data_IF_423814345341
#
_entry.id   IF_423814345341
#
_cell.length_a   1.000
_cell.length_b   1.000
_cell.length_c   1.000
_cell.angle_alpha   90.00
_cell.angle_beta   90.00
_cell.angle_gamma   90.00
#
_symmetry.space_group_name_H-M   'P 1'
#
loop_
_entity.id
_entity.type
_entity.pdbx_description
1 polymer ?
#
# COMPACT_ATOMS: atom_id res chain seq x y z
N UNK A 1 22.49 20.20 39.52
CA UNK A 1 23.65 18.96 38.17
C UNK A 1 22.35 17.96 37.92
N UNK A 2 21.40 17.31 38.70
CA UNK A 2 20.79 16.16 37.98
C UNK A 2 19.48 16.49 37.42
N UNK A 3 18.60 17.60 37.74
CA UNK A 3 17.91 18.26 36.32
C UNK A 3 18.47 18.73 35.21
N UNK A 4 19.33 19.35 35.25
CA UNK A 4 20.35 19.61 33.96
C UNK A 4 20.49 18.00 33.30
N UNK A 5 21.12 17.16 33.42
CA UNK A 5 21.41 15.98 33.07
C UNK A 5 19.98 15.49 32.33
N UNK A 6 18.90 15.24 33.17
CA UNK A 6 17.84 15.19 32.68
C UNK A 6 17.37 15.64 31.07
N UNK A 7 17.52 17.14 31.71
CA UNK A 7 16.87 18.00 30.23
C UNK A 7 17.84 17.50 28.69
N UNK A 8 19.11 17.27 29.31
CA UNK A 8 19.85 16.81 27.80
C UNK A 8 19.25 15.97 27.81
N UNK A 9 19.10 14.40 28.20
CA UNK A 9 18.48 13.29 27.94
C UNK A 9 17.18 13.10 27.03
N UNK A 10 16.75 14.11 27.39
CA UNK A 10 15.05 14.76 26.66
C UNK A 10 15.06 15.14 25.70
N UNK A 11 16.47 16.43 25.24
CA UNK A 11 16.69 17.03 24.29
C UNK A 11 17.13 15.81 23.24
N UNK A 12 18.34 15.42 23.66
CA UNK A 12 19.10 14.51 23.08
C UNK A 12 17.95 13.09 22.06
N UNK A 13 17.12 12.69 23.38
CA UNK A 13 16.10 12.03 22.89
C UNK A 13 14.97 11.95 21.75
N UNK A 14 14.52 13.49 21.90
CA UNK A 14 14.04 14.34 20.90
C UNK A 14 14.49 14.50 19.28
N UNK A 15 15.96 15.12 19.59
CA UNK A 15 16.59 15.32 18.42
C UNK A 15 17.09 13.98 17.37
N UNK A 16 16.91 12.51 18.83
CA UNK A 16 17.23 11.58 17.69
C UNK A 16 15.99 10.91 17.46
N UNK A 17 15.05 11.08 17.61
CA UNK A 17 13.33 10.88 17.33
C UNK A 17 13.35 11.57 16.29
N UNK A 18 13.62 13.06 16.01
CA UNK A 18 13.27 13.87 14.99
C UNK A 18 14.19 13.41 13.45
N UNK A 19 15.34 12.87 14.35
CA UNK A 19 16.37 12.22 13.13
C UNK A 19 16.15 11.71 12.80
N UNK A 20 15.45 10.17 12.81
CA UNK A 20 15.00 9.32 12.87
C UNK A 20 14.16 9.32 11.81
N UNK A 21 12.52 10.04 12.41
CA UNK A 21 11.69 10.52 11.63
C UNK A 21 11.88 10.89 10.43
N UNK A 22 13.07 12.02 10.40
CA UNK A 22 13.47 12.71 8.88
C UNK A 22 13.84 11.75 8.17
N UNK A 23 14.97 10.84 8.35
CA UNK A 23 15.12 10.45 7.67
C UNK A 23 14.43 9.03 7.27
N UNK A 24 13.32 8.63 7.95
CA UNK A 24 12.19 7.11 7.46
C UNK A 24 11.43 8.21 5.99
N UNK A 25 10.68 9.40 6.72
CA UNK A 25 9.97 9.84 5.39
C UNK A 25 10.98 10.27 4.41
N UNK A 26 12.14 10.61 4.24
CA UNK A 26 13.05 10.96 3.01
C UNK A 26 13.62 9.80 2.43
N UNK A 27 13.18 8.76 2.86
CA UNK A 27 13.43 7.54 2.53
C UNK A 27 11.96 6.76 2.10
N UNK A 28 11.10 7.00 2.24
CA UNK A 28 10.05 6.38 1.45
C UNK A 28 9.48 7.70 0.39
N UNK A 29 9.75 8.89 0.51
CA UNK A 29 9.70 9.90 -0.64
C UNK A 29 10.74 9.55 -1.60
N UNK A 30 12.09 9.27 -1.28
CA UNK A 30 12.93 8.71 -2.37
C UNK A 30 12.76 7.80 -2.65
N UNK A 31 12.27 6.62 -2.42
CA UNK A 31 11.83 5.27 -2.76
C UNK A 31 10.57 5.46 -4.11
N UNK A 32 9.58 6.84 -3.89
CA UNK A 32 8.30 7.25 -4.25
C UNK A 32 8.75 8.02 -5.50
N UNK A 33 10.25 8.91 -5.12
CA UNK A 33 10.88 9.77 -6.45
C UNK A 33 11.70 9.27 -6.94
N UNK A 34 12.00 7.80 -6.70
CA UNK A 34 13.37 7.32 -7.68
C UNK A 34 12.40 6.53 -8.68
N UNK A 35 11.25 6.40 -8.51
CA UNK A 35 10.10 5.81 -9.89
C UNK A 35 10.36 6.76 -11.66
N UNK A 36 11.26 5.67 -12.29
CA UNK A 36 10.90 5.47 -13.73
C UNK A 36 10.26 4.49 -14.05
N UNK A 37 8.81 4.94 -15.13
CA UNK A 37 8.07 4.31 -15.41
C UNK A 37 8.82 3.20 -16.53
N UNK A 38 8.61 1.69 -16.19
CA UNK A 38 9.25 1.11 -17.17
C UNK A 38 7.63 0.46 -18.20
N UNK A 39 7.54 0.95 -19.07
CA UNK A 39 6.27 0.29 -19.79
C UNK A 39 6.65 -0.74 -21.09
N UNK A 40 5.72 -1.54 -20.54
CA UNK A 40 5.86 -2.86 -21.64
C UNK A 40 6.40 -2.40 -23.07
N UNK A 41 7.27 -2.48 -23.82
CA UNK A 41 7.52 -2.62 -25.04
C UNK A 41 5.94 -2.68 -26.10
N UNK A 42 5.67 -0.97 -26.20
CA UNK A 42 4.68 -0.77 -27.30
C UNK A 42 4.93 -1.48 -28.54
N UNK A 43 4.35 -2.74 -28.89
CA UNK A 43 4.90 -2.89 -30.07
C UNK A 43 3.64 -2.36 -31.48
N UNK A 44 4.73 -0.85 -31.38
CA UNK A 44 4.44 0.02 -32.94
C UNK A 44 4.42 -0.49 -33.95
N UNK A 45 3.21 -1.47 -34.19
CA UNK A 45 3.60 -1.39 -35.98
C UNK A 45 3.14 -0.40 -36.48
N UNK A 46 3.76 -0.20 -37.45
CA UNK A 46 3.34 1.12 -38.91
C UNK A 46 3.14 2.73 -38.28
N UNK A 47 4.10 3.28 -38.50
CA UNK A 47 4.88 3.83 -40.04
C UNK A 47 3.75 5.23 -39.71
N UNK A 48 3.37 5.95 -39.65
CA UNK A 48 3.36 7.62 -40.47
C UNK A 48 3.42 8.79 -39.51
N UNK A 49 4.99 9.53 -40.58
CA UNK A 49 5.06 10.84 -39.82
C UNK A 49 4.49 12.11 -40.29
N UNK A 50 4.05 13.11 -39.64
CA UNK A 50 3.76 14.11 -39.79
C UNK A 50 3.81 15.63 -38.80
N UNK A 51 4.73 16.27 -38.66
CA UNK A 51 4.95 17.82 -38.59
C UNK A 51 4.79 17.92 -36.66
N UNK A 52 5.71 18.58 -36.31
CA UNK A 52 5.54 19.39 -35.47
C UNK A 52 5.15 20.62 -35.54
N UNK A 53 3.70 21.16 -34.63
CA UNK A 53 3.04 22.13 -34.18
C UNK A 53 3.57 22.76 -33.07
N UNK A 54 4.21 23.87 -32.91
CA UNK A 54 4.41 24.74 -32.13
C UNK A 54 3.12 24.90 -30.88
N UNK A 55 3.29 24.67 -29.75
CA UNK A 55 2.48 24.96 -28.97
C UNK A 55 2.58 26.30 -27.83
N UNK A 56 1.77 27.27 -27.45
CA UNK A 56 1.85 28.23 -26.82
C UNK A 56 2.37 27.77 -25.23
N UNK A 57 2.79 29.31 -24.54
CA UNK A 57 3.31 28.90 -23.17
C UNK A 57 2.10 27.74 -22.44
N UNK A 58 3.18 26.72 -21.41
CA UNK A 58 2.43 26.07 -20.98
C UNK A 58 1.39 26.18 -19.91
N UNK A 59 -0.20 26.16 -20.65
CA UNK A 59 -1.29 25.67 -19.85
C UNK A 59 -0.44 24.52 -18.60
N UNK A 60 -0.22 24.86 -17.34
CA UNK A 60 -0.20 23.84 -15.92
C UNK A 60 -1.41 22.42 -16.76
N UNK A 61 -0.83 21.22 -16.98
CA UNK A 61 -1.25 20.16 -17.70
C UNK A 61 -2.47 19.96 -16.59
N UNK A 62 -3.90 19.26 -16.63
CA UNK A 62 -4.70 19.00 -15.46
C UNK A 62 -4.33 17.93 -15.00
N UNK A 63 -4.08 18.14 -13.36
CA UNK A 63 -3.67 17.49 -12.77
C UNK A 63 -4.71 15.77 -12.65
N UNK A 64 -3.89 15.01 -13.70
CA UNK A 64 -4.67 13.83 -14.12
C UNK A 64 -4.42 12.81 -12.55
N UNK A 65 -5.60 13.21 -12.33
CA UNK A 65 -6.34 12.40 -10.62
C UNK A 65 -5.69 10.96 -10.56
N UNK A 66 -5.91 10.31 -11.97
CA UNK A 66 -4.97 8.74 -12.13
C UNK A 66 -3.77 8.91 -11.71
N UNK A 67 -2.95 9.92 -11.44
CA UNK A 67 -1.58 9.89 -11.56
C UNK A 67 -1.19 10.23 -9.46
N UNK A 68 -1.65 9.83 -8.65
CA UNK A 68 -1.55 9.81 -7.00
C UNK A 68 -0.51 8.78 -6.85
N UNK A 69 0.67 9.07 -7.55
CA UNK A 69 1.88 7.99 -7.32
C UNK A 69 2.09 8.52 -5.18
N UNK A 70 1.88 6.78 -4.73
CA UNK A 70 1.47 6.76 -2.91
C UNK A 70 2.37 8.45 -1.93
N UNK A 71 1.81 8.35 -0.89
CA UNK A 71 1.58 9.38 -0.35
C UNK A 71 2.09 9.13 1.12
N UNK A 72 3.12 9.79 1.93
CA UNK A 72 3.60 9.47 3.27
C UNK A 72 1.85 9.65 4.55
N UNK A 73 2.15 9.20 5.27
CA UNK A 73 1.22 9.32 6.19
C UNK A 73 2.50 9.43 8.06
N UNK A 74 2.12 9.52 8.66
CA UNK A 74 2.53 9.58 9.66
C UNK A 74 1.96 8.50 10.87
N UNK A 75 3.28 7.83 11.26
CA UNK A 75 2.84 6.63 12.34
C UNK A 75 3.29 7.19 13.91
N UNK A 76 2.97 6.16 14.85
CA UNK A 76 3.26 5.94 16.04
C UNK A 76 4.86 6.06 16.48
N UNK A 77 5.25 4.82 15.55
CA UNK A 77 6.32 4.02 15.78
C UNK A 77 5.76 2.44 16.54
N UNK A 78 6.41 1.73 17.27
CA UNK A 78 6.07 0.15 17.82
C UNK A 78 5.64 0.69 19.78
N UNK A 79 4.71 0.20 19.79
CA UNK A 79 4.08 0.20 21.20
C UNK A 79 3.65 -1.31 21.66
N UNK A 80 4.31 -1.09 22.90
CA UNK A 80 3.80 -3.14 23.57
C UNK A 80 2.37 -2.61 23.92
N UNK A 81 0.97 -3.86 23.39
CA UNK A 81 0.01 -4.01 23.65
C UNK A 81 -0.33 -5.38 24.63
N UNK A 82 -0.89 -5.21 25.56
CA UNK A 82 -1.47 -6.66 26.48
C UNK A 82 -2.12 -7.73 25.77
N UNK A 83 -1.50 -8.20 24.72
CA UNK A 83 -2.45 -9.27 23.65
C UNK A 83 -1.46 -10.56 23.82
N UNK A 84 -1.58 -11.79 24.09
CA UNK A 84 -0.79 -13.11 24.04
C UNK A 84 -1.70 -13.57 23.06
N UNK A 85 -0.60 -13.03 21.45
CA UNK A 85 -0.92 -14.36 20.21
C UNK A 85 0.06 -14.35 19.38
N UNK A 86 0.36 -15.66 18.53
CA UNK A 86 1.23 -15.93 17.89
C UNK A 86 0.53 -15.45 16.42
N UNK A 87 -0.26 -14.68 15.92
CA UNK A 87 -0.49 -14.10 14.88
C UNK A 87 -0.12 -13.00 14.39
N UNK A 88 0.44 -12.25 13.93
CA UNK A 88 1.71 -10.94 13.05
C UNK A 88 0.65 -10.06 12.69
N UNK A 89 -0.78 -10.20 13.37
CA UNK A 89 -1.62 -9.09 13.32
C UNK A 89 -2.69 -8.64 14.64
N UNK A 90 -3.26 -8.26 14.58
CA UNK A 90 -4.33 -7.93 15.57
C UNK A 90 -5.42 -6.54 15.92
N UNK A 91 -6.59 -6.85 16.20
CA UNK A 91 -7.66 -5.60 16.08
C UNK A 91 -7.94 -5.15 17.93
N UNK A 92 -7.23 -4.08 18.33
CA UNK A 92 -7.52 -4.27 19.67
C UNK A 92 -7.62 -2.56 19.58
N UNK A 93 -8.83 -2.24 20.81
CA UNK A 93 -9.06 -1.07 20.75
C UNK A 93 -9.68 -0.19 19.60
N UNK A 94 -10.13 -1.01 18.34
CA UNK A 94 -11.07 0.15 17.05
C UNK A 94 -9.03 0.43 16.16
N UNK A 95 -8.41 -0.57 16.90
CA UNK A 95 -7.38 0.13 15.61
C UNK A 95 -6.67 -1.53 15.29
N UNK A 96 -5.84 -1.49 14.18
CA UNK A 96 -5.39 -2.50 13.68
C UNK A 96 -3.91 -2.52 14.19
N UNK A 97 -3.20 -3.39 14.65
CA UNK A 97 -1.43 -3.53 14.92
C UNK A 97 -1.23 -4.44 14.04
N UNK A 98 -0.11 -4.52 13.87
CA UNK A 98 0.88 -5.46 12.83
C UNK A 98 2.07 -5.25 13.59
N UNK A 99 3.00 -6.38 13.55
CA UNK A 99 4.09 -7.33 14.33
C UNK A 99 5.30 -7.97 12.72
N UNK A 100 6.34 -7.27 12.59
CA UNK A 100 7.19 -8.25 12.18
C UNK A 100 7.75 -9.22 12.18
N UNK A 101 8.52 -10.63 11.67
CA UNK A 101 8.70 -11.86 12.28
C UNK A 101 9.58 -11.95 13.44
N UNK A 102 10.50 -10.49 13.12
CA UNK A 102 11.74 -10.14 13.84
C UNK A 102 11.94 -9.84 15.04
N UNK A 103 10.33 -9.03 15.50
CA UNK A 103 10.18 -8.05 16.69
C UNK A 103 9.16 -8.01 17.65
N UNK A 104 9.25 -8.38 18.72
CA UNK A 104 7.57 -8.47 19.87
C UNK A 104 6.44 -7.43 19.71
N UNK A 105 7.15 -6.25 19.68
CA UNK A 105 6.23 -4.81 19.41
C UNK A 105 5.43 -4.55 18.05
N UNK A 106 4.29 -4.03 19.01
CA UNK A 106 3.35 -3.67 17.69
C UNK A 106 3.47 -2.37 17.38
N UNK A 107 3.16 -2.55 15.36
CA UNK A 107 2.63 -1.29 14.54
C UNK A 107 1.70 -0.62 14.59
N UNK A 108 0.89 0.16 14.96
CA UNK A 108 -0.36 0.64 14.24
C UNK A 108 -0.33 1.68 13.46
N UNK A 109 -1.49 0.62 12.55
CA UNK A 109 -2.10 0.83 11.09
C UNK A 109 -2.45 2.19 11.31
N UNK A 110 -1.81 3.41 10.79
CA UNK A 110 -2.36 4.77 10.85
C UNK A 110 -3.38 4.90 9.87
N UNK A 111 -4.73 5.33 10.19
CA UNK A 111 -5.58 5.85 9.17
C UNK A 111 -5.24 6.86 8.04
N UNK A 112 -5.58 6.77 7.00
CA UNK A 112 -5.25 8.01 6.06
C UNK A 112 -6.43 9.16 5.93
N UNK A 113 -6.43 10.22 6.12
CA UNK A 113 -7.02 11.05 6.18
C UNK A 113 -7.20 11.79 4.50
N UNK A 114 -6.41 11.57 3.66
CA UNK A 114 -6.18 12.02 2.39
C UNK A 114 -7.92 11.80 1.33
N UNK A 115 -8.45 12.53 0.80
CA UNK A 115 -9.42 12.63 0.33
C UNK A 115 -9.14 11.22 -1.32
N UNK A 116 -10.18 10.41 -1.39
CA UNK A 116 -10.26 9.29 -1.96
C UNK A 116 -9.11 8.35 -1.85
N UNK A 117 -8.83 8.40 -0.57
CA UNK A 117 -8.36 6.80 0.01
C UNK A 117 -8.98 6.49 0.88
N UNK A 118 -9.00 5.00 1.36
CA UNK A 118 -9.72 4.56 2.55
C UNK A 118 -8.94 4.63 3.71
N UNK A 119 -9.85 4.80 4.96
CA UNK A 119 -9.19 4.52 6.23
C UNK A 119 -9.48 3.38 6.65
N UNK A 120 -8.40 2.59 7.27
CA UNK A 120 -8.05 1.38 7.95
C UNK A 120 -9.53 1.00 8.55
N UNK A 121 -9.54 2.14 9.90
CA UNK A 121 -10.78 1.82 10.68
C UNK A 121 -12.40 1.64 9.92
N UNK A 122 -12.44 2.33 8.99
CA UNK A 122 -13.81 1.59 8.04
C UNK A 122 -13.90 0.18 8.02
N UNK A 123 -12.61 -0.31 7.97
CA UNK A 123 -12.62 -1.49 7.64
C UNK A 123 -11.56 -2.58 8.14
N UNK A 124 -11.85 -1.98 9.83
CA UNK A 124 -11.60 -3.68 10.59
C UNK A 124 -11.86 -4.57 10.84
N UNK A 125 -13.98 -4.88 10.86
CA UNK A 125 -14.68 -5.94 9.98
C UNK A 125 -14.04 -6.64 8.98
N UNK A 126 -13.79 -6.15 8.10
CA UNK A 126 -13.33 -6.81 7.18
C UNK A 126 -11.78 -7.87 6.52
N UNK A 127 -10.86 -7.13 7.25
CA UNK A 127 -9.35 -7.60 7.76
C UNK A 127 -9.40 -8.86 8.20
N UNK A 128 -8.42 -9.57 7.57
CA UNK A 128 -7.62 -10.80 7.66
C UNK A 128 -6.53 -10.91 7.55
N UNK A 129 -6.04 -12.31 7.69
CA UNK A 129 -4.56 -12.92 7.43
C UNK A 129 -4.19 -12.66 5.90
N UNK A 130 -5.05 -12.94 5.16
CA UNK A 130 -4.83 -12.69 3.91
C UNK A 130 -4.81 -11.06 3.36
N UNK A 131 -5.34 -10.40 4.07
CA UNK A 131 -5.30 -8.55 3.20
C UNK A 131 -3.29 -8.28 4.57
N UNK A 132 -2.65 -9.03 5.03
CA UNK A 132 -1.40 -8.43 5.40
C UNK A 132 -0.63 -9.63 4.83
N UNK A 133 0.51 -8.34 4.60
CA UNK A 133 1.80 -9.24 4.30
C UNK A 133 3.02 -8.38 5.29
N UNK A 134 3.61 -9.55 5.80
CA UNK A 134 4.35 -9.52 6.63
C UNK A 134 5.85 -10.07 6.34
N UNK A 135 7.28 -9.27 6.34
CA UNK A 135 8.64 -9.74 6.53
C UNK A 135 9.63 -9.63 7.63
N UNK A 136 10.26 -10.01 7.58
CA UNK A 136 11.75 -9.34 8.28
C UNK A 136 11.74 -7.55 8.24
N UNK A 137 11.62 -6.96 6.76
CA UNK A 137 12.15 -5.85 6.37
C UNK A 137 10.71 -4.84 6.68
N UNK A 138 9.50 -5.20 5.86
CA UNK A 138 8.32 -4.13 6.09
C UNK A 138 7.00 -5.26 6.40
N UNK A 139 6.11 -4.41 6.62
CA UNK A 139 4.97 -4.61 6.54
C UNK A 139 3.94 -4.04 6.02
N UNK A 140 2.53 -4.43 5.33
CA UNK A 140 1.96 -4.04 4.56
C UNK A 140 0.42 -4.47 4.56
N UNK A 141 -0.50 -3.69 4.30
CA UNK A 141 -2.21 -3.95 4.46
C UNK A 141 -2.84 -3.56 2.98
N UNK A 142 -3.57 -4.36 2.55
CA UNK A 142 -4.42 -4.29 1.63
C UNK A 142 -5.88 -3.98 2.27
N UNK A 143 -6.75 -2.94 2.27
CA UNK A 143 -7.35 -2.46 1.87
C UNK A 143 -8.75 -1.95 1.06
N UNK A 144 -9.88 -1.46 1.67
CA UNK A 144 -10.77 -0.70 0.88
C UNK A 144 -11.30 -1.02 -0.53
N UNK A 145 -12.41 -0.05 -1.11
CA UNK A 145 -12.63 -1.06 -2.60
C UNK A 145 -14.87 -0.75 -2.31
N UNK A 146 -15.07 -0.01 -1.06
CA UNK A 146 -16.28 -0.11 -0.91
C UNK A 146 -16.50 1.25 -1.09
N UNK A 147 -17.94 1.65 -1.35
CA UNK A 147 -18.73 3.39 -2.02
C UNK A 147 -17.85 4.23 -3.07
N UNK A 148 -17.07 5.13 -2.67
CA UNK A 148 -16.17 6.06 -3.60
C UNK A 148 -14.78 5.49 -3.69
N UNK A 149 -14.33 4.69 -2.53
CA UNK A 149 -12.98 4.71 -1.98
C UNK A 149 -12.20 3.09 -2.99
N UNK A 150 -11.10 3.74 -3.20
CA UNK A 150 -10.56 2.44 -4.21
C UNK A 150 -9.76 1.53 -2.85
N UNK A 151 -9.67 0.76 -3.76
CA UNK A 151 -8.54 -0.83 -2.82
C UNK A 151 -7.65 0.25 -2.63
N UNK A 152 -6.81 0.56 -1.26
CA UNK A 152 -5.75 0.75 -0.76
C UNK A 152 -4.77 0.07 -0.03
N UNK A 153 -3.76 0.30 -0.09
CA UNK A 153 -2.27 -0.56 0.60
C UNK A 153 -1.20 0.79 0.76
N UNK A 154 -1.46 0.00 2.42
CA UNK A 154 -0.78 1.11 3.60
C UNK A 154 0.43 -0.12 3.75
N UNK A 155 1.14 0.69 3.85
CA UNK A 155 2.90 -0.33 4.50
C UNK A 155 3.97 0.59 4.98
N UNK A 156 5.00 0.29 5.93
CA UNK A 156 5.92 0.83 6.85
C UNK A 156 7.22 -0.06 6.64
N UNK A 157 7.94 0.72 6.21
CA UNK A 157 10.11 -0.02 6.44
C UNK A 157 10.28 0.26 7.53
N UNK A 158 9.83 1.23 8.70
CA UNK A 158 10.79 1.98 9.61
C UNK A 158 9.71 1.40 10.82
N UNK A 159 9.56 0.18 11.43
CA UNK A 159 8.80 0.28 12.50
C UNK A 159 7.43 0.76 12.84
N UNK A 160 6.75 0.95 11.73
CA UNK A 160 5.52 1.82 12.31
C UNK A 160 5.62 3.38 12.22
N UNK A 161 6.96 3.56 12.31
CA UNK A 161 6.81 5.42 12.31
C UNK A 161 6.66 6.12 10.78
N UNK A 162 6.81 5.38 9.70
CA UNK A 162 6.08 6.39 8.27
C UNK A 162 5.44 5.40 7.80
N UNK A 163 3.93 5.14 6.69
CA UNK A 163 3.35 4.90 6.09
C UNK A 163 3.74 5.22 4.93
N UNK A 164 3.75 4.84 3.81
CA UNK A 164 3.61 4.96 2.69
C UNK A 164 1.99 4.09 2.15
N UNK A 165 0.65 5.10 1.46
CA UNK A 165 -0.27 4.82 1.29
C UNK A 165 -0.36 4.87 -0.18
N UNK A 166 -1.12 3.48 -1.11
CA UNK A 166 -0.59 3.61 -2.43
C UNK A 166 -2.40 3.84 -2.57
N UNK A 167 -3.13 3.73 -3.62
CA UNK A 167 -4.54 3.61 -4.04
C UNK A 167 -4.44 2.87 -5.63
N UNK A 168 -5.19 1.97 -5.69
CA UNK A 168 -5.41 1.20 -7.59
C UNK A 168 -6.71 1.83 -7.82
N UNK A 169 -6.52 2.57 -8.80
CA UNK A 169 -7.29 3.22 -9.50
C UNK A 169 -9.05 2.82 -10.10
N UNK A 170 -10.01 3.27 -10.20
CA UNK A 170 -11.26 2.45 -10.71
C UNK A 170 -11.26 1.27 -9.85
N UNK A 171 -11.20 1.25 -8.91
CA UNK A 171 -11.92 -0.17 -7.63
C UNK A 171 -12.57 -0.16 -6.81
N UNK A 172 -13.19 1.37 -6.62
CA UNK A 172 -14.27 1.45 -5.98
C UNK A 172 -15.40 1.20 -6.80
N UNK A 173 -16.12 0.29 -5.68
CA UNK A 173 -17.30 -0.56 -5.70
C UNK A 173 -18.86 0.41 -6.17
N UNK A 174 -18.64 1.75 -5.36
CA UNK A 174 -20.02 2.61 -5.82
C UNK A 174 -21.06 2.02 -4.90
N UNK A 175 -20.58 0.62 -4.00
CA UNK A 175 -21.78 -0.03 -2.95
C UNK A 175 -21.17 0.64 -1.61
N UNK A 176 -21.99 0.83 -0.78
CA UNK A 176 -21.86 1.88 0.48
C UNK A 176 -21.40 0.84 1.60
N UNK A 177 -22.36 -0.78 1.11
CA UNK A 177 -22.13 -1.93 2.27
C UNK A 177 -21.16 -2.71 1.52
N UNK A 178 -21.21 -3.14 0.25
CA UNK A 178 -20.47 -4.10 0.00
C UNK A 178 -19.22 -4.12 -0.72
N UNK A 179 -18.20 -3.96 -0.64
CA UNK A 179 -16.96 -4.01 -1.78
C UNK A 179 -16.51 -5.37 -1.88
N UNK A 180 -15.02 -5.41 -1.72
CA UNK A 180 -14.43 -7.00 -2.16
C UNK A 180 -14.89 -7.63 -0.78
N UNK A 181 -14.82 -9.36 -1.02
CA UNK A 181 -15.47 -10.05 -0.10
C UNK A 181 -14.10 -10.66 0.22
N UNK A 182 -12.88 -10.66 -0.31
CA UNK A 182 -11.51 -10.78 0.15
C UNK A 182 -10.53 -10.30 -0.44
N UNK A 183 -9.37 -9.35 -0.05
CA UNK A 183 -8.49 -9.03 -0.87
C UNK A 183 -7.19 -9.96 -0.24
N UNK A 184 -6.31 -10.11 -1.18
CA UNK A 184 -5.25 -10.89 -0.82
C UNK A 184 -3.78 -10.18 -1.37
N UNK A 185 -2.72 -9.88 -0.30
CA UNK A 185 -1.43 -8.58 -0.70
C UNK A 185 -0.13 -10.21 -0.51
N UNK A 186 0.81 -10.09 -1.03
CA UNK A 186 1.64 -11.01 -1.26
C UNK A 186 3.06 -10.04 -2.00
N UNK A 187 4.17 -10.48 -1.49
CA UNK A 187 5.51 -9.54 -2.46
C UNK A 187 6.51 -11.05 -2.50
N UNK A 188 6.97 -11.01 -3.32
CA UNK A 188 8.54 -11.57 -3.35
C UNK A 188 9.92 -11.07 -2.69
N UNK A 189 10.13 -12.16 -1.91
CA UNK A 189 11.43 -11.18 -1.00
C UNK A 189 12.51 -10.51 -1.87
N UNK A 190 12.68 -11.64 -3.05
CA UNK A 190 14.04 -10.77 -3.71
C UNK A 190 13.53 -9.97 -4.78
N UNK A 191 12.66 -10.30 -5.07
CA UNK A 191 12.58 -8.50 -6.46
C UNK A 191 11.62 -7.31 -6.31
N UNK A 192 11.61 -7.49 -5.16
CA UNK A 192 10.27 -6.66 -4.58
C UNK A 192 8.84 -6.39 -5.64
N UNK A 193 8.53 -7.44 -5.90
CA UNK A 193 7.31 -8.00 -7.38
C UNK A 193 6.17 -8.17 -6.12
N UNK A 194 5.15 -7.04 -6.16
CA UNK A 194 3.89 -7.15 -5.17
C UNK A 194 2.84 -7.86 -6.27
N UNK A 195 2.25 -8.89 -5.24
CA UNK A 195 0.82 -9.44 -6.09
C UNK A 195 -0.26 -8.63 -4.84
N UNK A 196 -1.30 -8.75 -5.76
CA UNK A 196 -2.52 -8.93 -5.16
C UNK A 196 -3.88 -9.25 -5.77
N UNK A 197 -4.30 -10.08 -5.35
CA UNK A 197 -5.84 -10.25 -5.36
C UNK A 197 -7.12 -9.70 -5.52
N UNK A 198 -7.88 -9.48 -5.59
CA UNK A 198 -9.50 -8.68 -5.08
C UNK A 198 -10.54 -9.49 -5.27
N UNK A 199 -11.28 -10.65 -4.53
CA UNK A 199 -12.27 -11.27 -4.78
C UNK A 199 -13.73 -10.65 -4.92
N UNK A 200 -14.48 -10.72 -5.80
CA UNK A 200 -15.81 -9.83 -5.27
C UNK A 200 -17.13 -10.77 -6.36
N UNK A 201 -18.08 -10.97 -4.93
CA UNK A 201 -19.09 -11.94 -5.49
C UNK A 201 -20.25 -11.11 -6.19
N UNK A 202 -20.49 -10.75 -7.33
CA UNK A 202 -21.54 -10.01 -8.12
C UNK A 202 -23.06 -10.90 -8.32
N UNK A 203 -22.70 -11.64 -6.92
CA UNK A 203 -24.59 -12.42 -6.73
C UNK A 203 -24.25 -13.93 -7.84
N UNK A 204 -24.26 -13.82 -9.02
CA UNK A 204 -24.50 -15.12 -9.82
C UNK A 204 -23.18 -15.47 -10.49
N UNK A 205 -21.96 -14.91 -10.04
CA UNK A 205 -20.53 -15.65 -10.39
C UNK A 205 -19.56 -14.57 -9.46
N UNK A 206 -18.62 -15.33 -8.40
CA UNK A 206 -17.42 -14.42 -8.65
C UNK A 206 -16.74 -14.41 -9.33
N UNK A 207 -15.94 -12.95 -9.34
CA UNK A 207 -15.14 -12.17 -10.10
C UNK A 207 -13.94 -12.08 -9.25
N UNK A 208 -12.44 -12.60 -9.69
CA UNK A 208 -11.34 -11.73 -9.58
C UNK A 208 -10.45 -11.08 -10.36
N UNK A 209 -10.08 -9.61 -9.12
CA UNK A 209 -9.30 -8.86 -10.07
C UNK A 209 -7.47 -8.97 -9.51
N UNK A 210 -6.88 -9.45 -10.48
CA UNK A 210 -5.25 -9.27 -10.16
C UNK A 210 -4.20 -8.14 -10.73
N UNK A 211 -3.96 -7.92 -9.84
CA UNK A 211 -2.60 -6.54 -10.03
C UNK A 211 -1.07 -7.28 -9.59
N UNK A 212 -0.41 -6.21 -10.44
CA UNK A 212 1.08 -6.53 -10.01
C UNK A 212 1.79 -5.40 -9.29
N UNK A 213 2.51 -5.52 -8.84
CA UNK A 213 3.57 -4.11 -8.98
C UNK A 213 4.65 -4.67 -8.78
N UNK A 214 5.93 -3.89 -9.68
CA UNK A 214 6.88 -3.99 -9.91
C UNK A 214 8.20 -2.78 -9.01
N UNK A 215 7.40 -2.09 -8.50
CA UNK A 215 8.52 -1.10 -7.24
C UNK A 215 7.81 -1.43 -5.91
N UNK A 216 8.36 -2.77 -5.15
CA UNK A 216 7.23 -2.95 -4.41
C UNK A 216 6.07 -2.44 -3.69
N UNK A 217 5.18 -2.32 -5.02
CA UNK A 217 3.94 -1.92 -4.04
C UNK A 217 3.11 -0.69 -3.95
N UNK A 218 4.20 0.58 -4.57
CA UNK A 218 4.58 1.85 -4.91
C UNK A 218 3.14 1.90 -6.35
N UNK A 219 3.42 1.32 -7.20
CA UNK A 219 2.19 1.38 -8.08
C UNK A 219 1.76 -0.38 -8.30
N UNK A 220 0.50 0.06 -9.03
CA UNK A 220 -0.40 -1.59 -8.88
C UNK A 220 -0.98 -1.48 -10.73
N UNK A 221 -0.12 -2.42 -11.26
CA UNK A 221 -0.84 -2.83 -12.53
C UNK A 221 -1.99 -3.31 -13.07
N UNK A 222 -3.42 -3.13 -13.26
CA UNK A 222 -3.67 -4.97 -13.27
C UNK A 222 -3.45 -5.32 -14.41
N UNK A 223 -3.88 -6.81 -14.01
CA UNK A 223 -3.34 -7.62 -14.95
C UNK A 223 -4.49 -8.60 -15.11
N UNK A 224 -4.73 -8.61 -16.55
CA UNK A 224 -6.25 -9.46 -17.23
C UNK A 224 -6.21 -11.12 -17.24
N UNK A 225 -6.98 -11.50 -17.22
CA UNK A 225 -7.01 -12.84 -17.59
C UNK A 225 -6.77 -13.77 -18.97
N UNK A 226 -6.31 -12.67 -19.68
CA UNK A 226 -6.15 -13.05 -20.79
C UNK A 226 -4.07 -12.96 -20.91
N UNK A 227 -3.71 -12.35 -19.95
CA UNK A 227 -2.14 -12.25 -19.31
C UNK A 227 -1.66 -13.41 -19.21
N UNK A 228 -0.54 -13.80 -19.54
CA UNK A 228 0.11 -15.08 -18.68
C UNK A 228 0.92 -15.06 -17.45
N UNK A 229 0.54 -13.44 -17.07
CA UNK A 229 0.92 -12.93 -15.53
C UNK A 229 -0.61 -13.53 -14.23
N UNK A 230 -1.38 -13.75 -15.20
CA UNK A 230 -2.88 -14.34 -14.21
C UNK A 230 -2.61 -15.20 -13.27
N UNK A 231 -2.48 -16.63 -14.29
CA UNK A 231 -1.86 -17.14 -13.05
C UNK A 231 -0.82 -17.20 -12.41
N UNK A 232 -0.22 -16.91 -12.45
CA UNK A 232 0.55 -16.30 -11.46
C UNK A 232 0.46 -15.76 -10.71
N UNK A 233 -0.13 -14.71 -10.67
CA UNK A 233 -0.87 -13.22 -9.58
C UNK A 233 -1.30 -14.51 -8.42
N UNK A 234 -2.34 -15.38 -9.21
CA UNK A 234 -2.90 -16.05 -8.46
C UNK A 234 -2.80 -17.40 -7.25
N UNK A 235 -1.72 -17.84 -8.28
CA UNK A 235 -0.84 -19.14 -7.22
C UNK A 235 -0.09 -18.45 -6.49
N UNK A 236 0.14 -17.37 -5.99
CA UNK A 236 0.96 -16.76 -4.92
C UNK A 236 -0.10 -17.08 -3.63
N UNK A 237 -1.42 -16.97 -3.97
CA UNK A 237 -2.54 -16.83 -3.03
C UNK A 237 -3.35 -18.58 -2.79
N UNK A 238 -2.35 -19.11 -3.89
CA UNK A 238 -2.97 -20.66 -3.61
C UNK A 238 -5.02 -20.61 -4.57
N UNK A 239 -4.91 -19.31 -4.94
CA UNK A 239 -6.51 -19.41 -6.00
C UNK A 239 -6.01 -20.26 -7.48
N UNK A 240 -6.93 -20.10 -8.44
CA UNK A 240 -7.17 -20.87 -9.25
C UNK A 240 -7.87 -19.82 -10.62
N UNK A 241 -7.55 -19.71 -11.44
CA UNK A 241 -8.67 -19.06 -12.64
C UNK A 241 -9.73 -19.43 -12.52
N UNK A 242 -10.92 -18.83 -13.01
CA UNK A 242 -12.66 -19.56 -12.43
C UNK A 242 -12.76 -20.11 -14.26
N UNK A 243 -12.30 -21.36 -14.60
CA UNK A 243 -12.82 -21.97 -15.80
C UNK A 243 -14.17 -21.86 -16.65
#
# INVERSE_FOLDING_TARGET
MKLVKILIIIIAGLIIGYGSYRVSKDIVECRESAYEPVYPPQNNGDDMGGEKTDLPPAMEPPQDIDRLISHSVDGTGTTDIPVDTEELFVVHEGALYVRTEKEAAWMKVPDDEMTGYARISDYLDTISQDNIYVSEEFAAVVYGGRGSENISIIRSYDEGVAWSVGSISKTATHDLKKGYDQLYIGFSNDTGTGYLAAFRNTGSSGEIHAYRSVNNGVTWDPVTENDQLYPEVLSQFGLKAVE
#
